data_IF_741476973470
#
_entry.id   IF_741476973470
#
_cell.length_a   1.000
_cell.length_b   1.000
_cell.length_c   1.000
_cell.angle_alpha   90.00
_cell.angle_beta   90.00
_cell.angle_gamma   90.00
#
_symmetry.space_group_name_H-M   'P 1'
#
loop_
_entity.id
_entity.type
_entity.pdbx_description
1 polymer ?
2 polymer ?
3 non-polymer ?
4 non-polymer ?
5 water ?
#
loop_
_entity_poly.entity_id
_entity_poly.type
_entity_poly.pdbx_seq_one_letter_code
_entity_poly.pdbx_strand_id
2 'polyribonucleotide' 'AG' ?
#
# COMPACT_ATOMS: atom_id res chain seq x y z
N UNK A 4 25.87 1.54 3.88
CA UNK A 4 24.83 2.43 4.38
C UNK A 4 23.63 2.54 3.46
N UNK A 5 23.74 3.36 2.43
CA UNK A 5 22.59 3.63 1.57
C UNK A 5 22.13 2.37 0.85
N UNK A 6 23.07 1.55 0.38
CA UNK A 6 22.69 0.30 -0.28
C UNK A 6 21.89 -0.59 0.65
N UNK A 7 22.31 -0.71 1.91
CA UNK A 7 21.56 -1.53 2.86
C UNK A 7 20.18 -0.95 3.11
N UNK A 8 20.10 0.37 3.28
CA UNK A 8 18.83 1.03 3.55
C UNK A 8 17.89 0.96 2.37
N UNK A 9 18.41 0.71 1.16
CA UNK A 9 17.58 0.62 -0.04
C UNK A 9 17.20 -0.81 -0.40
N UNK A 10 17.49 -1.77 0.47
CA UNK A 10 16.96 -3.11 0.27
C UNK A 10 15.43 -3.11 0.37
N UNK A 11 14.83 -4.21 -0.04
CA UNK A 11 13.38 -4.40 0.03
C UNK A 11 13.08 -5.73 0.70
N UNK A 12 12.04 -5.75 1.52
CA UNK A 12 11.63 -6.95 2.21
C UNK A 12 10.36 -7.46 1.53
N UNK A 13 10.54 -8.40 0.61
CA UNK A 13 9.41 -8.97 -0.11
C UNK A 13 8.70 -10.01 0.75
N UNK A 14 7.40 -9.87 0.90
CA UNK A 14 6.60 -10.81 1.68
C UNK A 14 5.35 -11.18 0.88
N UNK A 15 4.89 -12.41 1.04
CA UNK A 15 3.56 -12.75 0.61
C UNK A 15 2.97 -13.69 1.65
N UNK A 16 1.70 -13.47 1.96
CA UNK A 16 0.97 -14.25 2.96
C UNK A 16 -0.18 -14.98 2.31
N UNK A 17 -0.54 -16.12 2.89
CA UNK A 17 -1.87 -16.69 2.72
C UNK A 17 -2.59 -16.56 4.05
N UNK A 18 -3.89 -16.27 3.99
CA UNK A 18 -4.73 -16.09 5.15
C UNK A 18 -5.96 -16.98 5.01
N UNK A 19 -6.64 -17.21 6.13
CA UNK A 19 -7.91 -17.96 6.06
C UNK A 19 -9.02 -17.13 5.44
N UNK A 20 -8.79 -15.85 5.20
CA UNK A 20 -9.76 -14.98 4.57
C UNK A 20 -9.32 -13.53 4.75
N UNK A 21 -10.20 -12.61 4.35
CA UNK A 21 -9.88 -11.19 4.30
C UNK A 21 -10.41 -10.41 5.48
N UNK A 22 -11.00 -11.08 6.48
CA UNK A 22 -11.63 -10.41 7.62
C UNK A 22 -10.58 -10.25 8.71
N UNK A 23 -10.09 -9.04 8.89
CA UNK A 23 -9.02 -8.80 9.87
C UNK A 23 -9.45 -9.13 11.30
N UNK A 24 -10.76 -9.14 11.56
CA UNK A 24 -11.22 -9.41 12.92
C UNK A 24 -11.24 -10.89 13.27
N UNK A 25 -11.22 -11.79 12.28
CA UNK A 25 -11.27 -13.22 12.59
C UNK A 25 -10.22 -14.05 11.87
N UNK A 26 -9.82 -13.65 10.67
CA UNK A 26 -8.97 -14.51 9.88
C UNK A 26 -7.51 -14.43 10.33
N UNK A 27 -6.76 -15.48 10.01
CA UNK A 27 -5.42 -15.68 10.53
C UNK A 27 -4.46 -16.00 9.39
N UNK A 28 -3.18 -15.75 9.65
CA UNK A 28 -2.11 -16.06 8.70
C UNK A 28 -1.84 -17.56 8.74
N UNK A 29 -1.88 -18.20 7.57
CA UNK A 29 -1.59 -19.62 7.46
C UNK A 29 -0.33 -19.93 6.67
N UNK A 30 0.17 -19.00 5.86
CA UNK A 30 1.44 -19.22 5.16
C UNK A 30 2.13 -17.89 5.01
N UNK A 31 3.45 -17.89 5.09
CA UNK A 31 4.21 -16.66 4.91
C UNK A 31 5.57 -17.00 4.34
N UNK A 32 6.00 -16.22 3.35
CA UNK A 32 7.35 -16.33 2.82
C UNK A 32 7.95 -14.93 2.71
N UNK A 33 9.28 -14.88 2.73
CA UNK A 33 9.97 -13.60 2.76
C UNK A 33 11.30 -13.77 2.06
N UNK A 34 11.66 -12.78 1.26
CA UNK A 34 13.03 -12.72 0.79
C UNK A 34 13.44 -11.26 0.68
N UNK A 35 14.74 -11.06 0.55
CA UNK A 35 15.34 -9.73 0.49
C UNK A 35 15.86 -9.50 -0.91
N UNK A 36 15.55 -8.34 -1.50
CA UNK A 36 16.27 -7.90 -2.68
C UNK A 36 17.08 -6.63 -2.40
N UNK A 37 18.09 -6.41 -3.23
CA UNK A 37 18.71 -5.10 -3.28
C UNK A 37 17.76 -4.11 -3.95
N UNK A 38 18.23 -2.87 -4.09
CA UNK A 38 17.38 -1.84 -4.68
C UNK A 38 17.02 -2.13 -6.12
N UNK A 39 17.80 -2.99 -6.79
CA UNK A 39 17.61 -3.32 -8.20
C UNK A 39 16.89 -4.64 -8.40
N UNK A 40 16.28 -5.19 -7.35
CA UNK A 40 15.43 -6.37 -7.40
C UNK A 40 16.20 -7.68 -7.48
N UNK A 41 17.52 -7.67 -7.30
CA UNK A 41 18.29 -8.90 -7.23
C UNK A 41 18.07 -9.55 -5.88
N UNK A 42 17.79 -10.86 -5.88
CA UNK A 42 17.54 -11.56 -4.62
C UNK A 42 18.86 -11.75 -3.88
N UNK A 43 18.91 -11.27 -2.64
CA UNK A 43 20.11 -11.37 -1.82
C UNK A 43 20.05 -12.53 -0.85
N UNK A 44 18.86 -12.86 -0.36
CA UNK A 44 18.73 -13.89 0.66
C UNK A 44 17.30 -14.38 0.67
N UNK A 45 17.13 -15.69 0.84
CA UNK A 45 15.81 -16.30 0.97
C UNK A 45 15.52 -16.49 2.45
N UNK A 46 14.37 -15.99 2.89
CA UNK A 46 13.98 -16.12 4.28
C UNK A 46 13.14 -17.35 4.50
N UNK A 47 12.57 -17.44 5.69
CA UNK A 47 11.70 -18.58 6.01
C UNK A 47 10.52 -18.66 5.06
N UNK A 48 10.03 -19.89 4.89
CA UNK A 48 8.88 -20.17 4.02
C UNK A 48 8.06 -21.16 4.84
N UNK A 49 7.07 -20.62 5.56
CA UNK A 49 6.47 -21.34 6.70
C UNK A 49 4.97 -21.45 6.57
N UNK A 50 4.46 -22.61 6.96
CA UNK A 50 3.02 -22.89 7.06
C UNK A 50 2.67 -22.91 8.55
N UNK A 51 1.72 -22.06 8.94
CA UNK A 51 1.48 -21.74 10.35
C UNK A 51 0.22 -22.45 10.81
N UNK A 52 0.33 -23.18 11.92
CA UNK A 52 -0.82 -23.88 12.49
C UNK A 52 -1.92 -22.90 12.89
N UNK A 53 -3.14 -23.21 12.51
CA UNK A 53 -4.33 -22.50 12.92
C UNK A 53 -5.42 -23.52 13.19
N UNK A 54 -6.45 -23.18 13.95
CA UNK A 54 -7.40 -24.20 14.43
C UNK A 54 -8.23 -24.82 13.31
N UNK A 55 -8.57 -26.10 13.50
CA UNK A 55 -9.46 -26.79 12.56
C UNK A 55 -10.76 -26.04 12.37
N UNK A 56 -11.33 -25.51 13.46
CA UNK A 56 -12.62 -24.82 13.36
C UNK A 56 -12.55 -23.65 12.41
N UNK A 57 -11.41 -22.94 12.39
CA UNK A 57 -11.27 -21.82 11.48
C UNK A 57 -11.16 -22.28 10.03
N UNK A 58 -10.34 -23.31 9.79
CA UNK A 58 -10.21 -23.82 8.42
C UNK A 58 -11.54 -24.36 7.90
N UNK A 59 -12.30 -25.03 8.78
CA UNK A 59 -13.57 -25.61 8.39
C UNK A 59 -14.63 -24.56 8.10
N UNK A 60 -14.45 -23.33 8.60
CA UNK A 60 -15.44 -22.28 8.39
C UNK A 60 -15.00 -21.21 7.40
N UNK A 61 -13.89 -21.45 6.68
CA UNK A 61 -13.44 -20.51 5.67
C UNK A 61 -14.49 -20.34 4.59
N UNK A 62 -14.41 -19.19 3.90
CA UNK A 62 -15.25 -18.95 2.74
C UNK A 62 -15.05 -20.06 1.71
N UNK A 63 -16.07 -20.23 0.86
CA UNK A 63 -15.95 -21.21 -0.22
C UNK A 63 -14.71 -20.95 -1.06
N UNK A 64 -14.40 -19.68 -1.33
CA UNK A 64 -13.21 -19.36 -2.12
C UNK A 64 -11.95 -19.90 -1.44
N UNK A 65 -11.81 -19.65 -0.14
CA UNK A 65 -10.61 -20.11 0.54
C UNK A 65 -10.61 -21.63 0.69
N UNK A 66 -11.75 -22.25 0.95
CA UNK A 66 -11.79 -23.72 1.03
C UNK A 66 -11.32 -24.34 -0.26
N UNK A 67 -11.81 -23.82 -1.39
CA UNK A 67 -11.45 -24.37 -2.69
C UNK A 67 -9.99 -24.13 -3.00
N UNK A 68 -9.51 -22.91 -2.79
CA UNK A 68 -8.16 -22.57 -3.21
C UNK A 68 -7.10 -23.16 -2.28
N UNK A 69 -7.27 -23.00 -0.96
CA UNK A 69 -6.31 -23.58 -0.04
C UNK A 69 -6.43 -25.10 0.03
N UNK A 70 -7.60 -25.62 -0.30
CA UNK A 70 -7.75 -27.06 -0.40
C UNK A 70 -6.94 -27.65 -1.53
N UNK A 71 -7.15 -27.17 -2.76
CA UNK A 71 -6.51 -27.80 -3.91
C UNK A 71 -5.00 -27.56 -3.96
N UNK A 72 -4.50 -26.50 -3.33
CA UNK A 72 -3.07 -26.27 -3.32
C UNK A 72 -2.34 -27.13 -2.31
N UNK A 73 -3.08 -27.87 -1.48
CA UNK A 73 -2.48 -28.62 -0.39
C UNK A 73 -2.29 -27.81 0.88
N UNK A 74 -2.57 -26.51 0.87
CA UNK A 74 -2.27 -25.69 2.03
C UNK A 74 -3.13 -26.06 3.23
N UNK A 75 -4.42 -26.32 3.02
CA UNK A 75 -5.28 -26.63 4.18
C UNK A 75 -4.75 -27.85 4.92
N UNK A 76 -4.46 -28.93 4.20
CA UNK A 76 -3.90 -30.12 4.83
C UNK A 76 -2.61 -29.81 5.57
N UNK A 77 -1.74 -29.01 4.96
CA UNK A 77 -0.46 -28.70 5.59
C UNK A 77 -0.64 -27.85 6.85
N UNK A 78 -1.64 -26.95 6.87
CA UNK A 78 -1.90 -26.19 8.09
C UNK A 78 -2.27 -27.13 9.23
N UNK A 79 -3.14 -28.10 8.95
CA UNK A 79 -3.59 -29.02 10.00
C UNK A 79 -2.43 -29.84 10.57
N UNK A 80 -1.42 -30.12 9.75
CA UNK A 80 -0.26 -30.89 10.18
C UNK A 80 0.86 -30.02 10.75
N UNK A 81 0.73 -28.70 10.71
CA UNK A 81 1.85 -27.84 11.07
C UNK A 81 2.07 -27.86 12.58
N UNK A 82 3.34 -27.78 12.97
CA UNK A 82 3.71 -27.60 14.37
C UNK A 82 4.27 -26.21 14.64
N UNK A 83 4.15 -25.29 13.69
CA UNK A 83 4.73 -23.97 13.78
C UNK A 83 3.66 -23.01 14.29
N UNK A 84 3.88 -22.46 15.48
CA UNK A 84 2.96 -21.45 15.98
C UNK A 84 3.22 -20.10 15.33
N UNK A 85 2.20 -19.24 15.38
CA UNK A 85 2.36 -17.88 14.90
C UNK A 85 3.55 -17.19 15.57
N UNK A 86 3.71 -17.37 16.87
CA UNK A 86 4.80 -16.71 17.59
C UNK A 86 6.15 -17.21 17.12
N UNK A 87 6.31 -18.52 16.94
CA UNK A 87 7.58 -19.03 16.45
C UNK A 87 7.85 -18.58 15.03
N UNK A 88 6.82 -18.55 14.17
CA UNK A 88 6.99 -18.07 12.82
C UNK A 88 7.44 -16.62 12.82
N UNK A 89 6.78 -15.77 13.61
CA UNK A 89 7.18 -14.37 13.68
C UNK A 89 8.64 -14.25 14.07
N UNK A 90 9.08 -15.04 15.05
CA UNK A 90 10.48 -14.96 15.45
C UNK A 90 11.41 -15.31 14.30
N UNK A 91 11.12 -16.37 13.55
CA UNK A 91 11.98 -16.71 12.42
C UNK A 91 12.07 -15.57 11.43
N UNK A 92 10.95 -14.92 11.13
CA UNK A 92 11.00 -13.81 10.18
C UNK A 92 11.74 -12.61 10.75
N UNK A 93 11.51 -12.31 12.03
CA UNK A 93 12.19 -11.18 12.68
C UNK A 93 13.69 -11.41 12.74
N UNK A 94 14.11 -12.60 13.13
CA UNK A 94 15.53 -12.92 13.16
C UNK A 94 16.14 -12.78 11.77
N UNK A 95 15.41 -13.22 10.74
CA UNK A 95 15.91 -13.12 9.39
C UNK A 95 16.12 -11.66 8.96
N UNK A 96 15.09 -10.82 9.13
CA UNK A 96 15.27 -9.43 8.71
C UNK A 96 16.31 -8.70 9.55
N UNK A 97 16.48 -9.08 10.82
CA UNK A 97 17.56 -8.47 11.61
C UNK A 97 18.93 -8.77 11.05
N UNK A 98 19.09 -9.91 10.38
CA UNK A 98 20.36 -10.27 9.75
C UNK A 98 20.56 -9.61 8.39
N UNK A 99 19.49 -9.06 7.80
CA UNK A 99 19.52 -8.65 6.40
C UNK A 99 19.25 -7.17 6.15
N UNK A 100 18.63 -6.45 7.07
CA UNK A 100 18.25 -5.07 6.80
C UNK A 100 18.48 -4.22 8.03
N UNK A 101 18.82 -2.94 7.85
CA UNK A 101 18.99 -2.06 9.01
C UNK A 101 17.65 -1.75 9.64
N UNK A 102 17.59 -1.60 10.96
CA UNK A 102 16.30 -1.46 11.63
C UNK A 102 15.56 -0.20 11.19
N UNK A 103 14.28 -0.41 10.85
CA UNK A 103 13.36 0.67 10.55
C UNK A 103 13.42 1.25 9.16
N UNK A 104 14.35 0.80 8.31
CA UNK A 104 14.63 1.54 7.09
C UNK A 104 14.04 0.94 5.82
N UNK A 105 13.73 -0.35 5.80
CA UNK A 105 13.37 -1.01 4.55
C UNK A 105 11.90 -1.34 4.49
N UNK A 106 11.28 -1.22 3.32
CA UNK A 106 9.84 -1.43 3.18
C UNK A 106 9.46 -2.86 2.81
N UNK A 107 8.25 -3.23 3.21
CA UNK A 107 7.59 -4.39 2.61
C UNK A 107 7.40 -4.16 1.12
N UNK A 108 7.44 -5.25 0.34
CA UNK A 108 7.23 -5.18 -1.09
C UNK A 108 6.38 -6.36 -1.56
N UNK A 109 5.46 -6.10 -2.46
CA UNK A 109 4.64 -7.15 -3.05
C UNK A 109 3.44 -6.53 -3.75
N UNK A 110 2.60 -7.41 -4.33
CA UNK A 110 1.35 -6.98 -4.96
C UNK A 110 0.28 -6.74 -3.91
N UNK A 111 -0.23 -5.52 -3.85
CA UNK A 111 -1.24 -5.15 -2.85
C UNK A 111 -0.79 -5.54 -1.45
N UNK A 112 0.51 -5.33 -1.20
CA UNK A 112 1.16 -5.76 0.04
C UNK A 112 0.66 -4.99 1.26
N UNK A 113 -0.15 -3.95 1.04
CA UNK A 113 -0.85 -3.35 2.17
C UNK A 113 -1.78 -4.34 2.87
N UNK A 114 -2.31 -5.32 2.13
CA UNK A 114 -3.16 -6.31 2.79
C UNK A 114 -2.32 -7.18 3.72
N UNK A 115 -1.17 -7.65 3.24
CA UNK A 115 -0.23 -8.34 4.11
C UNK A 115 0.15 -7.48 5.29
N UNK A 116 0.47 -6.20 5.04
CA UNK A 116 0.82 -5.29 6.14
C UNK A 116 -0.28 -5.18 7.18
N UNK A 117 -1.55 -5.14 6.76
CA UNK A 117 -2.64 -5.09 7.74
C UNK A 117 -2.60 -6.29 8.65
N UNK A 118 -2.39 -7.49 8.09
CA UNK A 118 -2.32 -8.69 8.92
C UNK A 118 -1.04 -8.74 9.74
N UNK A 119 0.08 -8.27 9.17
CA UNK A 119 1.34 -8.30 9.92
C UNK A 119 1.36 -7.28 11.05
N UNK A 120 0.79 -6.10 10.82
CA UNK A 120 0.73 -5.10 11.89
C UNK A 120 -0.05 -5.66 13.08
N UNK A 121 -1.08 -6.46 12.80
CA UNK A 121 -1.88 -7.02 13.89
C UNK A 121 -1.21 -8.24 14.52
N UNK A 122 -0.72 -9.17 13.69
CA UNK A 122 -0.30 -10.48 14.19
C UNK A 122 1.20 -10.67 14.28
N UNK A 123 2.00 -9.87 13.59
CA UNK A 123 3.46 -9.91 13.72
C UNK A 123 4.01 -8.51 13.97
N UNK A 124 3.56 -7.84 15.04
CA UNK A 124 3.97 -6.44 15.26
C UNK A 124 5.46 -6.28 15.50
N UNK A 125 6.13 -7.27 16.08
CA UNK A 125 7.57 -7.13 16.32
C UNK A 125 8.34 -7.25 15.01
N UNK A 126 7.91 -8.15 14.11
CA UNK A 126 8.46 -8.16 12.76
C UNK A 126 8.31 -6.79 12.11
N UNK A 127 7.10 -6.21 12.18
CA UNK A 127 6.86 -4.95 11.51
C UNK A 127 7.66 -3.80 12.11
N UNK A 128 7.99 -3.88 13.41
CA UNK A 128 8.79 -2.82 14.02
C UNK A 128 10.17 -2.72 13.39
N UNK A 129 10.66 -3.79 12.78
CA UNK A 129 11.96 -3.72 12.11
C UNK A 129 11.87 -3.03 10.77
N UNK A 130 10.68 -2.83 10.22
CA UNK A 130 10.53 -2.32 8.86
C UNK A 130 10.08 -0.87 8.87
N UNK A 131 10.28 -0.22 7.72
CA UNK A 131 9.72 1.11 7.53
C UNK A 131 8.19 1.01 7.44
N UNK A 132 7.52 2.16 7.50
CA UNK A 132 6.07 2.17 7.32
C UNK A 132 5.65 2.25 5.86
N UNK A 133 6.56 2.67 4.97
CA UNK A 133 6.21 2.70 3.55
C UNK A 133 6.28 1.30 2.95
N UNK A 134 5.60 1.15 1.81
CA UNK A 134 5.59 -0.11 1.09
C UNK A 134 5.92 0.14 -0.38
N UNK A 135 6.42 -0.92 -1.01
CA UNK A 135 6.58 -0.96 -2.45
C UNK A 135 5.47 -1.87 -2.98
N UNK A 136 4.35 -1.24 -3.37
CA UNK A 136 3.18 -1.97 -3.85
C UNK A 136 3.31 -2.13 -5.35
N UNK A 137 3.65 -3.34 -5.79
CA UNK A 137 3.74 -3.60 -7.22
C UNK A 137 2.42 -3.30 -7.92
N UNK A 138 1.28 -3.47 -7.23
CA UNK A 138 0.00 -3.22 -7.86
C UNK A 138 -0.30 -1.73 -8.05
N UNK A 139 0.35 -0.84 -7.29
CA UNK A 139 0.30 0.57 -7.64
C UNK A 139 0.90 0.77 -9.02
N UNK A 140 2.06 0.16 -9.27
CA UNK A 140 2.70 0.30 -10.57
C UNK A 140 1.85 -0.35 -11.65
N UNK A 141 1.25 -1.51 -11.34
CA UNK A 141 0.30 -2.16 -12.25
C UNK A 141 -0.82 -1.21 -12.67
N UNK A 142 -1.45 -0.55 -11.69
CA UNK A 142 -2.58 0.33 -11.99
C UNK A 142 -2.14 1.56 -12.77
N UNK A 143 -0.93 2.06 -12.54
CA UNK A 143 -0.41 3.15 -13.35
C UNK A 143 -0.07 2.66 -14.76
N UNK A 144 0.48 1.45 -14.88
CA UNK A 144 0.79 0.92 -16.21
C UNK A 144 -0.48 0.78 -17.04
N UNK A 145 -1.55 0.25 -16.43
CA UNK A 145 -2.79 0.05 -17.17
C UNK A 145 -3.32 1.36 -17.72
N UNK A 146 -3.14 2.44 -16.96
CA UNK A 146 -3.66 3.76 -17.36
C UNK A 146 -2.74 4.45 -18.35
N UNK A 147 -1.47 4.57 -18.01
CA UNK A 147 -0.53 5.40 -18.75
C UNK A 147 0.16 4.67 -19.89
N UNK A 148 0.29 3.35 -19.80
CA UNK A 148 0.98 2.53 -20.79
C UNK A 148 0.12 1.33 -21.18
N UNK A 149 -1.07 1.57 -21.73
CA UNK A 149 -1.98 0.46 -22.03
C UNK A 149 -1.40 -0.52 -23.04
N UNK A 150 -0.62 -0.04 -24.02
CA UNK A 150 -0.03 -0.95 -24.99
C UNK A 150 0.97 -1.89 -24.31
N UNK A 151 1.86 -1.33 -23.51
CA UNK A 151 2.86 -2.13 -22.81
C UNK A 151 2.19 -3.07 -21.81
N UNK A 152 1.07 -2.65 -21.21
CA UNK A 152 0.41 -3.47 -20.21
C UNK A 152 0.02 -4.83 -20.76
N UNK A 153 -0.32 -4.90 -22.04
CA UNK A 153 -0.70 -6.16 -22.66
C UNK A 153 0.43 -7.18 -22.67
N UNK A 154 1.68 -6.75 -22.48
CA UNK A 154 2.82 -7.64 -22.57
C UNK A 154 3.34 -8.08 -21.21
N UNK A 155 2.68 -7.69 -20.12
CA UNK A 155 3.12 -8.10 -18.80
C UNK A 155 3.08 -9.63 -18.70
N UNK A 156 3.99 -10.22 -17.94
CA UNK A 156 4.01 -11.68 -17.83
C UNK A 156 2.71 -12.21 -17.24
N UNK A 157 2.28 -13.37 -17.73
CA UNK A 157 1.13 -14.05 -17.14
C UNK A 157 1.55 -14.68 -15.81
N UNK A 158 0.63 -14.66 -14.86
CA UNK A 158 0.88 -15.22 -13.54
C UNK A 158 0.16 -16.55 -13.39
N UNK A 159 0.82 -17.49 -12.69
CA UNK A 159 0.18 -18.77 -12.40
C UNK A 159 -0.86 -18.63 -11.30
N UNK A 160 -0.67 -17.68 -10.39
CA UNK A 160 -1.61 -17.40 -9.31
C UNK A 160 -1.97 -18.66 -8.53
N UNK A 161 -0.93 -19.29 -7.98
CA UNK A 161 -1.12 -20.54 -7.23
C UNK A 161 -1.58 -20.32 -5.80
N UNK A 162 -1.56 -19.07 -5.32
CA UNK A 162 -1.89 -18.76 -3.92
C UNK A 162 -1.05 -19.58 -2.96
N UNK A 163 0.23 -19.71 -3.29
CA UNK A 163 1.24 -20.19 -2.36
C UNK A 163 2.31 -19.11 -2.26
N UNK A 164 2.80 -18.90 -1.05
CA UNK A 164 3.49 -17.65 -0.69
C UNK A 164 4.78 -17.44 -1.47
N UNK A 165 5.69 -18.42 -1.45
CA UNK A 165 7.00 -18.18 -2.06
C UNK A 165 6.89 -18.04 -3.57
N UNK A 166 6.09 -18.89 -4.21
CA UNK A 166 5.94 -18.77 -5.66
C UNK A 166 5.36 -17.42 -6.05
N UNK A 167 4.44 -16.89 -5.24
CA UNK A 167 3.83 -15.62 -5.60
C UNK A 167 4.79 -14.43 -5.43
N UNK A 168 5.74 -14.50 -4.48
CA UNK A 168 6.76 -13.45 -4.39
C UNK A 168 7.53 -13.33 -5.69
N UNK A 169 7.97 -14.48 -6.22
CA UNK A 169 8.74 -14.46 -7.45
C UNK A 169 7.95 -13.82 -8.59
N UNK A 170 6.65 -14.11 -8.67
CA UNK A 170 5.84 -13.49 -9.71
C UNK A 170 5.71 -11.99 -9.50
N UNK A 171 5.65 -11.55 -8.25
CA UNK A 171 5.56 -10.13 -7.96
C UNK A 171 6.83 -9.40 -8.40
N UNK A 172 8.00 -9.98 -8.11
CA UNK A 172 9.26 -9.35 -8.52
C UNK A 172 9.35 -9.29 -10.03
N UNK A 173 8.94 -10.38 -10.71
CA UNK A 173 8.98 -10.42 -12.17
C UNK A 173 8.09 -9.35 -12.78
N UNK A 174 6.93 -9.10 -12.15
CA UNK A 174 6.04 -8.07 -12.66
C UNK A 174 6.67 -6.69 -12.52
N UNK A 175 7.26 -6.41 -11.35
CA UNK A 175 7.91 -5.11 -11.17
C UNK A 175 9.10 -4.94 -12.10
N UNK A 176 9.88 -6.01 -12.29
CA UNK A 176 10.97 -5.96 -13.26
C UNK A 176 10.46 -5.63 -14.65
N UNK A 177 9.33 -6.24 -15.04
CA UNK A 177 8.75 -5.91 -16.33
C UNK A 177 8.43 -4.42 -16.42
N UNK A 178 7.80 -3.84 -15.38
CA UNK A 178 7.50 -2.41 -15.46
C UNK A 178 8.77 -1.58 -15.54
N UNK A 179 9.79 -1.90 -14.72
CA UNK A 179 11.01 -1.12 -14.78
C UNK A 179 11.61 -1.13 -16.18
N UNK A 180 11.61 -2.30 -16.82
CA UNK A 180 12.23 -2.43 -18.12
C UNK A 180 11.40 -1.84 -19.25
N UNK A 181 10.10 -1.61 -19.04
CA UNK A 181 9.22 -1.29 -20.16
C UNK A 181 8.45 0.02 -20.04
N UNK A 182 8.26 0.57 -18.83
CA UNK A 182 7.53 1.82 -18.68
C UNK A 182 8.28 2.90 -17.92
N UNK A 183 9.46 2.61 -17.39
CA UNK A 183 10.30 3.63 -16.77
C UNK A 183 11.36 4.09 -17.76
N UNK A 184 11.88 5.29 -17.54
CA UNK A 184 12.76 5.87 -18.56
C UNK A 184 14.15 5.24 -18.53
N UNK A 185 14.79 5.20 -19.70
CA UNK A 185 16.09 4.54 -19.83
C UNK A 185 17.22 5.39 -19.24
N UNK A 186 18.28 4.70 -18.80
CA UNK A 186 19.41 5.35 -18.14
C UNK A 186 20.73 4.82 -18.68
N UNK A 187 21.78 5.60 -18.44
CA UNK A 187 23.15 5.19 -18.80
C UNK A 187 23.58 4.03 -17.91
N UNK A 188 24.52 3.22 -18.42
CA UNK A 188 25.10 2.14 -17.64
C UNK A 188 26.57 1.99 -18.03
N UNK A 189 27.22 1.00 -17.42
CA UNK A 189 28.64 0.76 -17.67
C UNK A 189 28.88 0.39 -19.14
N UNK A 190 27.98 -0.39 -19.73
CA UNK A 190 28.18 -0.86 -21.10
C UNK A 190 27.92 0.24 -22.11
N UNK A 191 26.87 1.05 -21.89
CA UNK A 191 26.55 2.11 -22.83
C UNK A 191 27.62 3.21 -22.81
N UNK A 192 28.17 3.51 -21.63
CA UNK A 192 29.21 4.52 -21.53
C UNK A 192 30.48 4.09 -22.27
N UNK A 193 30.85 2.81 -22.18
CA UNK A 193 32.01 2.32 -22.92
C UNK A 193 31.79 2.37 -24.42
N UNK A 194 30.56 2.14 -24.88
CA UNK A 194 30.26 2.25 -26.30
C UNK A 194 30.30 3.70 -26.76
N UNK A 195 29.73 4.62 -25.96
CA UNK A 195 29.74 6.04 -26.30
C UNK A 195 31.16 6.55 -26.47
N UNK A 196 32.08 6.12 -25.59
CA UNK A 196 33.48 6.48 -25.74
C UNK A 196 34.08 5.83 -26.99
N UNK A 197 33.71 4.59 -27.28
CA UNK A 197 34.25 3.89 -28.43
C UNK A 197 33.75 4.47 -29.75
N UNK A 198 32.66 5.22 -29.73
CA UNK A 198 32.11 5.81 -30.95
C UNK A 198 32.54 7.24 -31.17
N UNK C 2 -13.83 6.34 -24.60
CA UNK C 2 -14.83 5.39 -24.09
C UNK C 2 -15.23 5.76 -22.67
N UNK C 3 -16.52 6.07 -22.49
CA UNK C 3 -16.99 6.64 -21.23
C UNK C 3 -16.80 5.67 -20.07
N UNK C 4 -17.20 4.41 -20.25
CA UNK C 4 -17.16 3.47 -19.14
C UNK C 4 -15.75 3.20 -18.65
N UNK C 5 -14.83 2.90 -19.56
CA UNK C 5 -13.47 2.60 -19.14
C UNK C 5 -12.75 3.82 -18.60
N UNK C 6 -13.05 5.01 -19.14
CA UNK C 6 -12.46 6.23 -18.60
C UNK C 6 -12.86 6.43 -17.15
N UNK C 7 -14.15 6.25 -16.84
CA UNK C 7 -14.60 6.41 -15.47
C UNK C 7 -14.01 5.32 -14.56
N UNK C 8 -13.82 4.11 -15.08
CA UNK C 8 -13.22 3.04 -14.29
C UNK C 8 -11.76 3.28 -14.00
N UNK C 9 -11.11 4.19 -14.73
CA UNK C 9 -9.70 4.50 -14.50
C UNK C 9 -9.53 5.78 -13.69
N UNK C 10 -10.61 6.30 -13.11
CA UNK C 10 -10.47 7.41 -12.18
C UNK C 10 -9.72 6.95 -10.92
N UNK C 11 -9.34 7.91 -10.11
CA UNK C 11 -8.65 7.66 -8.86
C UNK C 11 -9.33 8.44 -7.75
N UNK C 12 -9.41 7.83 -6.57
CA UNK C 12 -10.06 8.45 -5.42
C UNK C 12 -8.98 8.87 -4.42
N UNK C 13 -8.54 10.12 -4.49
CA UNK C 13 -7.47 10.61 -3.64
C UNK C 13 -8.04 10.99 -2.28
N UNK C 14 -7.47 10.44 -1.22
CA UNK C 14 -7.93 10.70 0.14
C UNK C 14 -6.72 10.92 1.04
N UNK C 15 -6.81 11.92 1.91
CA UNK C 15 -5.88 12.05 3.02
C UNK C 15 -6.69 12.25 4.29
N UNK C 16 -6.22 11.63 5.37
CA UNK C 16 -6.81 11.76 6.69
C UNK C 16 -5.83 12.38 7.67
N UNK C 17 -6.36 13.04 8.68
CA UNK C 17 -5.65 13.21 9.95
C UNK C 17 -6.34 12.35 10.99
N UNK C 18 -5.54 11.81 11.90
CA UNK C 18 -6.04 10.96 12.98
C UNK C 18 -5.47 11.46 14.29
N UNK C 19 -6.05 10.99 15.39
CA UNK C 19 -5.51 11.32 16.71
C UNK C 19 -4.21 10.55 16.99
N UNK C 20 -3.84 9.63 16.13
CA UNK C 20 -2.63 8.86 16.28
C UNK C 20 -2.68 7.65 15.35
N UNK C 21 -1.68 6.77 15.51
CA UNK C 21 -1.47 5.65 14.61
C UNK C 21 -1.98 4.33 15.16
N UNK C 22 -2.67 4.33 16.30
CA UNK C 22 -3.12 3.10 16.94
C UNK C 22 -4.51 2.78 16.44
N UNK C 23 -4.63 1.78 15.56
CA UNK C 23 -5.93 1.45 14.98
C UNK C 23 -6.94 1.01 16.02
N UNK C 24 -6.48 0.54 17.18
CA UNK C 24 -7.40 0.10 18.23
C UNK C 24 -7.97 1.24 19.05
N UNK C 25 -7.33 2.41 19.05
CA UNK C 25 -7.75 3.51 19.91
C UNK C 25 -8.01 4.81 19.16
N UNK C 26 -7.21 5.11 18.16
CA UNK C 26 -7.25 6.43 17.56
C UNK C 26 -8.39 6.55 16.55
N UNK C 27 -8.76 7.79 16.25
CA UNK C 27 -9.94 8.10 15.47
C UNK C 27 -9.59 9.10 14.36
N UNK C 28 -10.43 9.11 13.33
CA UNK C 28 -10.30 10.08 12.22
C UNK C 28 -10.81 11.44 12.68
N UNK C 29 -9.99 12.47 12.49
CA UNK C 29 -10.39 13.82 12.84
C UNK C 29 -10.47 14.77 11.64
N UNK C 30 -9.91 14.39 10.50
CA UNK C 30 -10.05 15.22 9.30
C UNK C 30 -9.96 14.31 8.08
N UNK C 31 -10.72 14.64 7.04
CA UNK C 31 -10.69 13.86 5.82
C UNK C 31 -11.01 14.77 4.64
N UNK C 32 -10.24 14.63 3.56
CA UNK C 32 -10.53 15.32 2.31
C UNK C 32 -10.41 14.32 1.16
N UNK C 33 -11.15 14.60 0.09
CA UNK C 33 -11.20 13.69 -1.05
C UNK C 33 -11.23 14.48 -2.35
N UNK C 34 -10.40 14.06 -3.30
CA UNK C 34 -10.39 14.60 -4.66
C UNK C 34 -10.50 13.44 -5.63
N UNK C 35 -11.22 13.64 -6.74
CA UNK C 35 -11.27 12.65 -7.82
C UNK C 35 -10.40 13.16 -8.96
N UNK C 36 -9.49 12.32 -9.46
CA UNK C 36 -8.80 12.63 -10.71
C UNK C 36 -9.20 11.64 -11.80
N UNK C 37 -9.02 12.08 -13.04
CA UNK C 37 -9.01 11.12 -14.14
C UNK C 37 -7.71 10.32 -14.10
N UNK C 38 -7.56 9.42 -15.07
CA UNK C 38 -6.40 8.55 -15.09
C UNK C 38 -5.11 9.34 -15.28
N UNK C 39 -5.19 10.56 -15.81
CA UNK C 39 -4.04 11.42 -16.09
C UNK C 39 -3.79 12.45 -15.00
N UNK C 40 -4.44 12.31 -13.85
CA UNK C 40 -4.23 13.14 -12.65
C UNK C 40 -4.88 14.51 -12.72
N UNK C 41 -5.74 14.77 -13.69
CA UNK C 41 -6.50 16.01 -13.70
C UNK C 41 -7.61 15.91 -12.67
N UNK C 42 -7.75 16.95 -11.84
CA UNK C 42 -8.75 16.95 -10.78
C UNK C 42 -10.11 17.23 -11.40
N UNK C 43 -10.99 16.23 -11.37
CA UNK C 43 -12.32 16.34 -11.95
C UNK C 43 -13.34 16.88 -10.95
N UNK C 44 -13.12 16.61 -9.67
CA UNK C 44 -14.13 16.94 -8.67
C UNK C 44 -13.46 17.01 -7.31
N UNK C 45 -13.87 18.00 -6.54
CA UNK C 45 -13.38 18.21 -5.18
C UNK C 45 -14.51 17.84 -4.23
N UNK C 46 -14.28 16.83 -3.40
CA UNK C 46 -15.30 16.34 -2.50
C UNK C 46 -15.29 17.04 -1.16
N UNK C 47 -15.95 16.44 -0.18
CA UNK C 47 -15.99 17.02 1.15
C UNK C 47 -14.59 17.15 1.74
N UNK C 48 -14.42 18.17 2.57
CA UNK C 48 -13.19 18.41 3.32
C UNK C 48 -13.69 18.72 4.72
N UNK C 49 -13.67 17.72 5.60
CA UNK C 49 -14.46 17.75 6.82
C UNK C 49 -13.59 17.52 8.05
N UNK C 50 -13.86 18.30 9.09
CA UNK C 50 -13.24 18.12 10.39
C UNK C 50 -14.26 17.42 11.28
N UNK C 51 -13.87 16.26 11.82
CA UNK C 51 -14.80 15.31 12.43
C UNK C 51 -14.66 15.37 13.95
N UNK C 52 -15.79 15.54 14.63
CA UNK C 52 -15.81 15.62 16.08
C UNK C 52 -15.31 14.32 16.69
N UNK C 53 -14.44 14.44 17.69
CA UNK C 53 -14.00 13.32 18.51
C UNK C 53 -13.91 13.82 19.95
N UNK C 54 -13.94 12.91 20.92
CA UNK C 54 -14.07 13.34 22.32
C UNK C 54 -12.85 14.10 22.84
N UNK C 55 -13.11 15.05 23.74
CA UNK C 55 -12.03 15.80 24.40
C UNK C 55 -11.01 14.87 25.04
N UNK C 56 -11.49 13.80 25.69
CA UNK C 56 -10.59 12.91 26.41
C UNK C 56 -9.57 12.29 25.47
N UNK C 57 -10.00 11.95 24.25
CA UNK C 57 -9.08 11.39 23.27
C UNK C 57 -8.08 12.43 22.79
N UNK C 58 -8.55 13.66 22.51
CA UNK C 58 -7.64 14.71 22.08
C UNK C 58 -6.64 15.07 23.18
N UNK C 59 -7.10 15.08 24.43
CA UNK C 59 -6.22 15.44 25.54
C UNK C 59 -5.22 14.35 25.88
N UNK C 60 -5.37 13.14 25.36
CA UNK C 60 -4.45 12.05 25.63
C UNK C 60 -3.61 11.67 24.42
N UNK C 61 -3.66 12.45 23.35
CA UNK C 61 -2.87 12.16 22.16
C UNK C 61 -1.38 12.18 22.47
N UNK C 62 -0.61 11.56 21.58
CA UNK C 62 0.84 11.59 21.68
C UNK C 62 1.35 13.03 21.63
N UNK C 63 2.56 13.23 22.16
CA UNK C 63 3.20 14.54 22.08
C UNK C 63 3.21 15.06 20.64
N UNK C 64 3.56 14.20 19.69
CA UNK C 64 3.63 14.61 18.30
C UNK C 64 2.28 15.13 17.82
N UNK C 65 1.21 14.37 18.10
CA UNK C 65 -0.11 14.78 17.64
C UNK C 65 -0.61 16.01 18.39
N UNK C 66 -0.37 16.08 19.69
CA UNK C 66 -0.77 17.28 20.44
C UNK C 66 -0.11 18.52 19.88
N UNK C 67 1.19 18.44 19.56
CA UNK C 67 1.91 19.60 19.08
C UNK C 67 1.48 19.98 17.66
N UNK C 68 1.42 18.99 16.76
CA UNK C 68 1.13 19.28 15.36
C UNK C 68 -0.34 19.68 15.17
N UNK C 69 -1.27 18.91 15.74
CA UNK C 69 -2.67 19.26 15.60
C UNK C 69 -3.02 20.50 16.41
N UNK C 70 -2.31 20.76 17.50
CA UNK C 70 -2.49 22.01 18.19
C UNK C 70 -2.08 23.20 17.34
N UNK C 71 -0.88 23.16 16.79
CA UNK C 71 -0.35 24.33 16.07
C UNK C 71 -1.12 24.60 14.79
N UNK C 72 -1.61 23.57 14.10
CA UNK C 72 -2.34 23.79 12.86
C UNK C 72 -3.74 24.32 13.07
N UNK C 73 -4.23 24.36 14.31
CA UNK C 73 -5.60 24.70 14.61
C UNK C 73 -6.57 23.55 14.54
N UNK C 74 -6.09 22.35 14.20
CA UNK C 74 -6.99 21.22 14.00
C UNK C 74 -7.64 20.79 15.31
N UNK C 75 -6.87 20.70 16.39
CA UNK C 75 -7.45 20.29 17.67
C UNK C 75 -8.61 21.19 18.07
N UNK C 76 -8.41 22.50 17.97
CA UNK C 76 -9.48 23.43 18.30
C UNK C 76 -10.70 23.22 17.40
N UNK C 77 -10.46 23.02 16.10
CA UNK C 77 -11.57 22.81 15.17
C UNK C 77 -12.31 21.52 15.46
N UNK C 78 -11.59 20.47 15.86
CA UNK C 78 -12.26 19.21 16.23
C UNK C 78 -13.20 19.44 17.40
N UNK C 79 -12.73 20.14 18.42
CA UNK C 79 -13.55 20.34 19.62
C UNK C 79 -14.81 21.14 19.30
N UNK C 80 -14.77 21.99 18.28
CA UNK C 80 -15.92 22.77 17.86
C UNK C 80 -16.77 22.10 16.80
N UNK C 81 -16.36 20.93 16.29
CA UNK C 81 -17.06 20.33 15.17
C UNK C 81 -18.40 19.76 15.58
N UNK C 82 -19.37 19.86 14.68
CA UNK C 82 -20.67 19.20 14.83
C UNK C 82 -20.86 18.11 13.79
N UNK C 83 -19.79 17.70 13.13
CA UNK C 83 -19.84 16.67 12.11
C UNK C 83 -19.42 15.35 12.75
N UNK C 84 -20.33 14.39 12.81
CA UNK C 84 -19.98 13.09 13.35
C UNK C 84 -19.30 12.24 12.28
N UNK C 85 -18.62 11.18 12.74
CA UNK C 85 -18.01 10.24 11.81
C UNK C 85 -19.05 9.68 10.84
N UNK C 86 -20.25 9.39 11.35
CA UNK C 86 -21.29 8.81 10.51
C UNK C 86 -21.78 9.81 9.46
N UNK C 87 -21.93 11.08 9.84
CA UNK C 87 -22.31 12.11 8.88
C UNK C 87 -21.23 12.31 7.82
N UNK C 88 -19.96 12.27 8.24
CA UNK C 88 -18.87 12.40 7.28
C UNK C 88 -18.88 11.24 6.29
N UNK C 89 -19.07 10.02 6.80
CA UNK C 89 -19.11 8.87 5.89
C UNK C 89 -20.23 9.03 4.87
N UNK C 90 -21.40 9.52 5.32
CA UNK C 90 -22.52 9.74 4.41
C UNK C 90 -22.12 10.70 3.29
N UNK C 91 -21.47 11.81 3.64
CA UNK C 91 -21.10 12.79 2.63
C UNK C 91 -20.05 12.25 1.67
N UNK C 92 -19.06 11.52 2.20
CA UNK C 92 -18.01 10.97 1.33
C UNK C 92 -18.54 9.88 0.42
N UNK C 93 -19.40 9.00 0.95
CA UNK C 93 -19.97 7.97 0.10
C UNK C 93 -20.89 8.57 -0.96
N UNK C 94 -21.71 9.56 -0.59
CA UNK C 94 -22.53 10.24 -1.59
C UNK C 94 -21.67 10.81 -2.71
N UNK C 95 -20.56 11.45 -2.35
CA UNK C 95 -19.68 12.04 -3.34
C UNK C 95 -19.08 10.98 -4.26
N UNK C 96 -18.47 9.93 -3.70
CA UNK C 96 -17.82 8.97 -4.58
C UNK C 96 -18.82 8.22 -5.45
N UNK C 97 -20.05 8.02 -4.95
CA UNK C 97 -21.06 7.36 -5.77
C UNK C 97 -21.42 8.19 -6.99
N UNK C 98 -21.30 9.52 -6.90
CA UNK C 98 -21.57 10.39 -8.03
C UNK C 98 -20.42 10.42 -9.02
N UNK C 99 -19.23 10.02 -8.60
CA UNK C 99 -18.00 10.27 -9.35
C UNK C 99 -17.32 9.03 -9.88
N UNK C 100 -17.60 7.84 -9.35
CA UNK C 100 -16.86 6.65 -9.74
C UNK C 100 -17.81 5.45 -9.81
N UNK C 101 -17.53 4.51 -10.70
CA UNK C 101 -18.36 3.30 -10.75
C UNK C 101 -18.03 2.40 -9.56
N UNK C 102 -19.01 1.68 -9.03
CA UNK C 102 -18.77 0.92 -7.80
C UNK C 102 -17.72 -0.17 -7.99
N UNK C 103 -16.78 -0.22 -7.03
CA UNK C 103 -15.83 -1.28 -6.92
C UNK C 103 -14.59 -1.16 -7.76
N UNK C 104 -14.50 -0.17 -8.65
CA UNK C 104 -13.48 -0.21 -9.68
C UNK C 104 -12.31 0.73 -9.46
N UNK C 105 -12.47 1.79 -8.66
CA UNK C 105 -11.43 2.83 -8.58
C UNK C 105 -10.68 2.73 -7.26
N UNK C 106 -9.36 2.97 -7.29
CA UNK C 106 -8.54 2.82 -6.08
C UNK C 106 -8.42 4.11 -5.29
N UNK C 107 -8.23 3.92 -3.99
CA UNK C 107 -7.69 5.00 -3.16
C UNK C 107 -6.31 5.38 -3.65
N UNK C 108 -5.98 6.67 -3.52
CA UNK C 108 -4.69 7.19 -3.94
C UNK C 108 -4.18 8.20 -2.92
N UNK C 109 -2.88 8.20 -2.70
CA UNK C 109 -2.26 9.11 -1.77
C UNK C 109 -0.89 8.61 -1.37
N UNK C 110 -0.26 9.35 -0.45
CA UNK C 110 1.06 8.96 0.06
C UNK C 110 0.88 8.00 1.23
N UNK C 111 1.41 6.79 1.09
CA UNK C 111 1.26 5.75 2.12
C UNK C 111 -0.22 5.60 2.50
N UNK C 112 -1.08 5.63 1.47
CA UNK C 112 -2.52 5.66 1.64
C UNK C 112 -3.06 4.35 2.18
N UNK C 113 -2.21 3.32 2.30
CA UNK C 113 -2.61 2.14 3.03
C UNK C 113 -2.94 2.46 4.48
N UNK C 114 -2.31 3.49 5.06
CA UNK C 114 -2.65 3.81 6.44
C UNK C 114 -4.04 4.40 6.52
N UNK C 115 -4.37 5.30 5.59
CA UNK C 115 -5.73 5.82 5.50
C UNK C 115 -6.72 4.68 5.25
N UNK C 116 -6.36 3.74 4.37
CA UNK C 116 -7.24 2.61 4.09
C UNK C 116 -7.49 1.78 5.34
N UNK C 117 -6.46 1.58 6.17
CA UNK C 117 -6.66 0.83 7.41
C UNK C 117 -7.72 1.50 8.28
N UNK C 118 -7.64 2.82 8.43
CA UNK C 118 -8.63 3.53 9.22
C UNK C 118 -9.99 3.58 8.55
N UNK C 119 -10.02 3.72 7.22
CA UNK C 119 -11.31 3.79 6.54
C UNK C 119 -12.00 2.43 6.50
N UNK C 120 -11.23 1.35 6.31
CA UNK C 120 -11.83 0.02 6.34
C UNK C 120 -12.52 -0.22 7.67
N UNK C 121 -11.95 0.29 8.77
CA UNK C 121 -12.54 0.11 10.09
C UNK C 121 -13.69 1.07 10.33
N UNK C 122 -13.51 2.36 9.99
CA UNK C 122 -14.42 3.40 10.44
C UNK C 122 -15.36 3.94 9.37
N UNK C 123 -15.05 3.77 8.10
CA UNK C 123 -15.98 4.13 7.02
C UNK C 123 -16.13 2.94 6.06
N UNK C 124 -16.62 1.80 6.57
CA UNK C 124 -16.65 0.60 5.72
C UNK C 124 -17.56 0.72 4.51
N UNK C 125 -18.62 1.53 4.59
CA UNK C 125 -19.51 1.65 3.44
C UNK C 125 -18.87 2.48 2.35
N UNK C 126 -18.15 3.53 2.72
CA UNK C 126 -17.31 4.25 1.76
C UNK C 126 -16.34 3.28 1.08
N UNK C 127 -15.65 2.45 1.86
CA UNK C 127 -14.65 1.58 1.27
C UNK C 127 -15.26 0.51 0.37
N UNK C 128 -16.52 0.13 0.62
CA UNK C 128 -17.17 -0.84 -0.25
C UNK C 128 -17.28 -0.33 -1.68
N UNK C 129 -17.31 0.99 -1.85
CA UNK C 129 -17.41 1.55 -3.19
C UNK C 129 -16.10 1.46 -3.97
N UNK C 130 -14.98 1.20 -3.29
CA UNK C 130 -13.67 1.30 -3.90
C UNK C 130 -13.08 -0.09 -4.19
N UNK C 131 -12.10 -0.09 -5.09
CA UNK C 131 -11.29 -1.26 -5.35
C UNK C 131 -10.48 -1.60 -4.11
N UNK C 132 -9.90 -2.80 -4.08
CA UNK C 132 -8.98 -3.14 -3.01
C UNK C 132 -7.57 -2.66 -3.28
N UNK C 133 -7.23 -2.40 -4.53
CA UNK C 133 -5.91 -1.88 -4.84
C UNK C 133 -5.80 -0.40 -4.49
N UNK C 134 -4.57 0.05 -4.31
CA UNK C 134 -4.31 1.47 -4.05
C UNK C 134 -3.26 1.98 -5.02
N UNK C 135 -3.29 3.30 -5.21
CA UNK C 135 -2.21 3.99 -5.90
C UNK C 135 -1.42 4.73 -4.82
N UNK C 136 -0.34 4.10 -4.37
CA UNK C 136 0.49 4.64 -3.29
C UNK C 136 1.61 5.47 -3.91
N UNK C 137 1.49 6.79 -3.82
CA UNK C 137 2.51 7.68 -4.36
C UNK C 137 3.86 7.41 -3.71
N UNK C 138 3.86 6.98 -2.45
CA UNK C 138 5.11 6.70 -1.75
C UNK C 138 5.80 5.43 -2.25
N UNK C 139 5.06 4.49 -2.86
CA UNK C 139 5.73 3.44 -3.61
C UNK C 139 6.56 4.02 -4.72
N UNK C 140 5.98 4.94 -5.50
CA UNK C 140 6.71 5.55 -6.60
C UNK C 140 7.86 6.40 -6.07
N UNK C 141 7.65 7.10 -4.94
CA UNK C 141 8.71 7.83 -4.28
C UNK C 141 9.90 6.93 -3.97
N UNK C 142 9.63 5.78 -3.38
CA UNK C 142 10.71 4.88 -2.97
C UNK C 142 11.39 4.22 -4.16
N UNK C 143 10.65 4.00 -5.26
CA UNK C 143 11.31 3.54 -6.49
C UNK C 143 12.14 4.66 -7.13
N UNK C 144 11.63 5.89 -7.10
CA UNK C 144 12.40 7.02 -7.64
C UNK C 144 13.70 7.18 -6.88
N UNK C 145 13.64 7.11 -5.55
CA UNK C 145 14.84 7.27 -4.73
C UNK C 145 15.90 6.25 -5.09
N UNK C 146 15.48 5.02 -5.44
CA UNK C 146 16.42 3.95 -5.74
C UNK C 146 16.89 4.01 -7.19
N UNK C 147 15.96 4.12 -8.13
CA UNK C 147 16.29 3.95 -9.53
C UNK C 147 16.62 5.25 -10.24
N UNK C 148 16.13 6.38 -9.74
CA UNK C 148 16.36 7.69 -10.34
C UNK C 148 16.80 8.68 -9.26
N UNK C 149 17.93 8.42 -8.60
CA UNK C 149 18.36 9.28 -7.49
C UNK C 149 18.61 10.73 -7.88
N UNK C 150 19.06 10.98 -9.11
CA UNK C 150 19.25 12.37 -9.50
C UNK C 150 17.92 13.10 -9.62
N UNK C 151 16.95 12.48 -10.30
CA UNK C 151 15.62 13.08 -10.40
C UNK C 151 14.98 13.24 -9.03
N UNK C 152 15.21 12.27 -8.13
CA UNK C 152 14.60 12.31 -6.80
C UNK C 152 14.99 13.59 -6.06
N UNK C 153 16.20 14.10 -6.29
CA UNK C 153 16.64 15.32 -5.65
C UNK C 153 15.70 16.48 -5.94
N UNK C 154 14.98 16.44 -7.06
CA UNK C 154 14.20 17.57 -7.53
C UNK C 154 12.70 17.38 -7.35
N UNK C 155 12.29 16.29 -6.70
CA UNK C 155 10.86 16.13 -6.41
C UNK C 155 10.37 17.31 -5.58
N UNK C 156 9.13 17.76 -5.79
CA UNK C 156 8.68 19.03 -5.21
C UNK C 156 8.81 19.06 -3.68
N UNK C 157 9.20 20.22 -3.17
CA UNK C 157 9.24 20.43 -1.73
C UNK C 157 7.82 20.45 -1.18
N UNK C 158 7.61 19.79 -0.04
CA UNK C 158 6.29 19.70 0.57
C UNK C 158 6.22 20.56 1.82
N UNK C 159 5.09 21.24 1.99
CA UNK C 159 4.87 21.97 3.23
C UNK C 159 4.59 21.02 4.38
N UNK C 160 4.01 19.84 4.09
CA UNK C 160 3.61 18.86 5.10
C UNK C 160 2.87 19.54 6.25
N UNK C 161 1.67 20.06 5.90
CA UNK C 161 0.90 20.88 6.81
C UNK C 161 0.11 20.05 7.81
N UNK C 162 -0.05 18.75 7.55
CA UNK C 162 -0.95 17.89 8.32
C UNK C 162 -2.37 18.45 8.39
N UNK C 163 -2.77 19.08 7.29
CA UNK C 163 -4.18 19.35 7.01
C UNK C 163 -4.53 18.61 5.72
N UNK C 164 -5.66 17.90 5.76
CA UNK C 164 -5.94 16.88 4.76
C UNK C 164 -5.97 17.42 3.33
N UNK C 165 -6.69 18.51 3.09
CA UNK C 165 -6.86 18.96 1.71
C UNK C 165 -5.55 19.48 1.13
N UNK C 166 -4.78 20.23 1.93
CA UNK C 166 -3.50 20.71 1.45
C UNK C 166 -2.56 19.56 1.13
N UNK C 167 -2.55 18.53 1.97
CA UNK C 167 -1.59 17.46 1.77
C UNK C 167 -1.98 16.55 0.62
N UNK C 168 -3.28 16.26 0.45
CA UNK C 168 -3.65 15.39 -0.67
C UNK C 168 -3.37 16.11 -1.98
N UNK C 169 -3.49 17.44 -2.00
CA UNK C 169 -3.17 18.18 -3.21
C UNK C 169 -1.69 18.05 -3.55
N UNK C 170 -0.83 18.03 -2.52
CA UNK C 170 0.60 17.86 -2.75
C UNK C 170 0.92 16.45 -3.22
N UNK C 171 0.17 15.46 -2.76
CA UNK C 171 0.40 14.09 -3.21
C UNK C 171 0.22 13.96 -4.72
N UNK C 172 -0.81 14.59 -5.26
CA UNK C 172 -1.03 14.55 -6.71
C UNK C 172 0.16 15.17 -7.43
N UNK C 173 0.62 16.32 -6.93
CA UNK C 173 1.75 16.99 -7.57
C UNK C 173 3.01 16.14 -7.52
N UNK C 174 3.22 15.39 -6.44
CA UNK C 174 4.38 14.52 -6.37
C UNK C 174 4.29 13.43 -7.44
N UNK C 175 3.12 12.81 -7.58
CA UNK C 175 2.98 11.76 -8.59
C UNK C 175 3.16 12.34 -9.99
N UNK C 176 2.62 13.53 -10.24
CA UNK C 176 2.81 14.19 -11.54
C UNK C 176 4.29 14.38 -11.83
N UNK C 177 5.06 14.80 -10.82
CA UNK C 177 6.50 14.94 -11.01
C UNK C 177 7.12 13.63 -11.46
N UNK C 178 6.78 12.53 -10.78
CA UNK C 178 7.38 11.25 -11.18
C UNK C 178 6.98 10.88 -12.61
N UNK C 179 5.71 11.06 -12.96
CA UNK C 179 5.31 10.73 -14.33
C UNK C 179 6.12 11.54 -15.33
N UNK C 180 6.35 12.81 -15.05
CA UNK C 180 7.04 13.68 -15.99
C UNK C 180 8.53 13.41 -16.05
N UNK C 181 9.11 12.77 -15.04
CA UNK C 181 10.56 12.70 -14.93
C UNK C 181 11.16 11.32 -14.91
N UNK C 182 10.44 10.28 -14.49
CA UNK C 182 11.02 8.94 -14.41
C UNK C 182 10.28 7.89 -15.21
N UNK C 183 9.14 8.21 -15.81
CA UNK C 183 8.44 7.25 -16.65
C UNK C 183 8.80 7.48 -18.12
N UNK C 184 8.62 6.42 -18.91
CA UNK C 184 9.02 6.43 -20.31
C UNK C 184 8.28 7.51 -21.09
N UNK C 185 9.01 8.30 -21.87
CA UNK C 185 8.39 9.34 -22.67
C UNK C 185 7.68 8.71 -23.86
N UNK C 186 6.53 9.28 -24.21
CA UNK C 186 5.78 8.81 -25.35
C UNK C 186 6.47 9.23 -26.65
N UNK C 187 6.50 8.32 -27.62
CA UNK C 187 7.15 8.58 -28.91
C UNK C 187 6.14 9.03 -29.96
X LIG E 1 20.74 9.09 -15.42
X LIG E 1 19.53 9.96 -15.07
X LIG E 1 20.64 8.67 -16.88
X LIG E 1 18.41 9.41 -14.87
X LIG E 1 19.66 11.21 -15.00
X LIG E 1 21.39 7.75 -17.32
X LIG E 1 19.83 9.24 -17.65
X LIG F 1 -0.63 -11.68 -1.87
X LIG G 1 -1.43 11.15 5.03
#
# INVERSE_FOLDING_TARGET
MAAGESMAQRMVWVDLEMTGLDIEKDQIIEMACLITDSDLNILAEGPNLIIKQPDELLDSMSDWCKEHHGKSGLTKAVKESTITLQQAEYEFLSFVRQQTPPGLCPLAGNSVHEDKKFLDKYMPQFMKHLHYRIIDVSTVKELCRRWYPEEYEFAPKKAASHRALDDISESIKELQFYRNNIFKKKIDEKKRKIIENGENEKTVS
MAAGESMAQRMVWVDLEMTGLDIEKDQIIEMACLITDSDLNILAEGPNLIIKQPDELLDSMSDWCKEHHGKSGLTKAVKESTITLQQAEYEFLSFVRQQTPPGLCPLAGNSVHEDKKFLDKYMPQFMKHLHYRIIDVSTVKELCRRWYPEEYEFAPKKAASHRALDDISESIKELQFYRNNIFKKKIDEKKRKIIENGENEKTVS
MLI C1 C2 C3 O6 O7 O8 O9
NA NA
NA NA
#
